data_IF_705062448265
#
_entry.id   IF_705062448265
#
_cell.length_a   1.000
_cell.length_b   1.000
_cell.length_c   1.000
_cell.angle_alpha   90.00
_cell.angle_beta   90.00
_cell.angle_gamma   90.00
#
_symmetry.space_group_name_H-M   'P 1'
#
loop_
_entity.id
_entity.type
_entity.pdbx_description
1 polymer ?
#
# COMPACT_ATOMS: atom_id res chain seq x y z
N UNK A 1 -2.11 10.32 -14.72
CA UNK A 1 -1.56 11.09 -14.13
C UNK A 1 -2.60 11.02 -12.35
N UNK A 2 -1.58 10.01 -11.37
CA UNK A 2 -1.84 9.98 -9.76
C UNK A 2 -1.52 11.03 -9.05
N UNK A 3 -2.38 11.72 -9.05
CA UNK A 3 -2.43 12.74 -7.30
C UNK A 3 -2.01 11.63 -6.09
N UNK A 4 -1.16 11.60 -4.73
CA UNK A 4 -1.25 11.27 -3.88
C UNK A 4 -2.22 10.97 -3.51
N UNK A 5 -3.40 11.65 -2.87
CA UNK A 5 -4.45 11.64 -2.54
C UNK A 5 -5.26 11.05 -2.67
N UNK A 6 -5.76 10.21 -3.96
CA UNK A 6 -6.49 8.82 -4.48
C UNK A 6 -5.68 8.06 -3.97
N UNK A 7 -4.68 7.82 -3.92
CA UNK A 7 -3.93 6.25 -3.44
C UNK A 7 -4.27 6.76 -1.29
N UNK A 8 -3.49 7.79 -0.94
CA UNK A 8 -3.77 7.81 0.23
C UNK A 8 -5.43 7.64 1.21
N UNK A 9 -6.16 7.96 -0.21
CA UNK A 9 -7.58 7.64 0.46
C UNK A 9 -7.87 5.80 0.27
N UNK A 10 -7.26 5.27 -0.87
CA UNK A 10 -7.56 4.06 -0.67
C UNK A 10 -7.58 3.31 -0.06
N UNK A 11 -5.95 3.92 0.33
CA UNK A 11 -5.15 3.11 1.49
C UNK A 11 -5.96 3.28 2.96
N UNK A 12 -6.80 4.75 3.17
CA UNK A 12 -7.38 4.55 4.50
C UNK A 12 -9.05 4.04 4.25
N UNK A 13 -9.48 3.67 2.94
CA UNK A 13 -10.51 3.04 3.40
C UNK A 13 -10.22 1.51 3.17
N UNK A 14 -9.07 1.03 3.30
CA UNK A 14 -8.51 -0.41 3.30
C UNK A 14 -8.29 -0.55 4.59
N UNK A 15 -8.34 0.18 5.65
CA UNK A 15 -7.82 0.15 6.93
C UNK A 15 -8.89 0.37 7.97
N UNK A 16 -10.09 1.15 7.35
CA UNK A 16 -11.64 1.19 7.76
C UNK A 16 -12.50 1.69 6.50
N UNK A 17 -13.39 0.80 6.04
CA UNK A 17 -14.05 0.38 5.22
C UNK A 17 -15.18 1.75 5.33
N UNK A 18 -14.94 2.50 6.15
CA UNK A 18 -15.91 4.40 5.86
C UNK A 18 -15.10 5.35 5.32
N UNK A 19 -15.98 6.21 4.84
CA UNK A 19 -15.59 7.52 3.91
C UNK A 19 -15.16 8.58 4.48
N UNK A 20 -15.84 8.85 5.81
CA UNK A 20 -15.71 9.82 7.20
C UNK A 20 -14.56 9.28 7.63
N UNK A 21 -14.40 8.41 8.33
CA UNK A 21 -12.70 7.42 8.83
C UNK A 21 -11.82 7.67 7.84
N UNK A 22 -11.79 7.27 6.59
CA UNK A 22 -10.84 7.32 5.63
C UNK A 22 -10.26 8.95 5.10
N UNK A 23 -11.20 9.89 5.48
CA UNK A 23 -11.11 11.48 5.39
C UNK A 23 -9.92 11.90 6.38
N UNK A 24 -11.09 11.51 7.29
CA UNK A 24 -10.24 12.30 8.77
C UNK A 24 -8.63 11.66 8.70
N UNK A 25 -8.29 10.03 8.77
CA UNK A 25 -7.41 9.63 8.85
C UNK A 25 -5.93 10.31 7.77
N UNK A 26 -6.57 10.48 6.94
CA UNK A 26 -5.57 11.38 6.00
C UNK A 26 -5.49 12.90 6.03
N UNK A 27 -6.80 13.43 7.09
CA UNK A 27 -6.22 15.09 7.68
C UNK A 27 -5.41 15.19 8.54
N UNK A 28 -5.69 14.04 9.67
CA UNK A 28 -4.95 13.65 10.96
C UNK A 28 -3.74 13.24 11.06
N UNK A 29 -3.50 12.33 9.77
CA UNK A 29 -1.83 12.33 9.37
C UNK A 29 -1.46 13.21 9.02
N UNK A 30 -2.04 14.03 8.08
CA UNK A 30 -0.99 15.38 7.22
C UNK A 30 -1.08 16.13 8.26
N UNK A 31 -2.02 16.41 9.38
CA UNK A 31 -1.93 17.84 10.46
C UNK A 31 -0.63 17.26 11.31
N UNK A 32 -0.03 15.75 11.67
CA UNK A 32 0.50 15.69 12.58
C UNK A 32 2.16 15.77 11.72
N UNK A 33 2.19 14.91 10.64
CA UNK A 33 3.42 15.22 9.26
C UNK A 33 4.09 17.00 9.72
N UNK A 34 3.02 17.65 9.39
CA UNK A 34 3.00 19.00 9.55
C UNK A 34 3.52 19.31 10.23
N UNK A 35 3.04 19.17 11.46
CA UNK A 35 3.86 19.67 13.14
C UNK A 35 4.82 18.94 13.39
N UNK A 36 5.36 17.79 12.54
CA UNK A 36 6.71 16.73 13.16
C UNK A 36 7.61 17.38 12.24
N UNK A 37 7.37 17.71 10.72
CA UNK A 37 8.32 18.08 9.72
C UNK A 37 8.31 19.28 9.31
N UNK A 38 8.36 20.20 10.03
CA UNK A 38 8.08 21.52 9.62
C UNK A 38 9.38 21.86 9.22
N UNK A 39 10.65 21.64 9.65
CA UNK A 39 11.99 21.80 9.28
C UNK A 39 11.95 21.13 7.77
N UNK A 40 11.86 20.32 7.29
CA UNK A 40 11.78 19.58 6.02
C UNK A 40 11.31 20.61 4.92
N UNK A 41 9.87 20.89 5.28
CA UNK A 41 9.57 21.81 4.38
C UNK A 41 9.69 23.33 4.45
N UNK A 42 10.63 24.03 5.55
CA UNK A 42 11.32 24.86 5.40
C UNK A 42 12.85 25.01 4.87
N UNK A 43 12.77 23.81 4.45
CA UNK A 43 14.66 23.60 4.31
C UNK A 43 14.92 23.92 2.55
N UNK A 44 15.83 24.07 2.28
CA UNK A 44 16.49 24.75 1.17
C UNK A 44 17.31 23.30 0.49
N UNK A 45 17.23 22.18 1.13
CA UNK A 45 17.89 20.90 1.11
C UNK A 45 16.91 20.54 -0.75
N UNK A 46 15.77 21.00 -1.16
CA UNK A 46 14.92 20.13 -1.98
C UNK A 46 14.80 21.46 -3.23
N UNK A 47 15.11 21.49 -4.56
CA UNK A 47 14.74 22.19 -5.34
C UNK A 47 13.39 21.97 -5.90
N UNK A 48 12.22 22.36 -5.50
CA UNK A 48 11.20 21.96 -6.16
C UNK A 48 11.15 22.30 -7.68
N UNK A 49 11.87 22.58 -8.41
CA UNK A 49 11.92 23.01 -9.39
C UNK A 49 12.44 22.11 -10.16
N UNK A 50 13.56 21.57 -9.77
CA UNK A 50 14.37 20.10 -9.97
C UNK A 50 13.37 19.28 -10.19
N UNK A 51 12.84 17.90 -10.88
CA UNK A 51 12.34 16.87 -10.95
C UNK A 51 12.82 15.99 -10.10
N UNK A 52 14.41 15.81 -10.05
CA UNK A 52 14.69 14.65 -8.86
C UNK A 52 14.14 14.90 -7.60
N UNK A 53 14.55 15.94 -7.14
CA UNK A 53 14.26 16.28 -5.71
C UNK A 53 13.06 16.41 -5.41
N UNK A 54 12.12 17.23 -6.16
CA UNK A 54 10.72 16.30 -6.27
C UNK A 54 10.49 15.21 -5.77
N UNK A 55 10.62 14.35 -6.88
CA UNK A 55 10.42 13.32 -6.60
C UNK A 55 10.93 12.08 -5.18
N UNK A 56 11.72 12.93 -5.02
CA UNK A 56 12.73 12.27 -3.55
C UNK A 56 11.44 12.83 -2.48
N UNK A 57 11.38 13.65 -2.47
CA UNK A 57 10.44 14.77 -0.95
C UNK A 57 8.81 13.96 -1.25
N UNK A 58 8.47 13.53 -2.78
CA UNK A 58 7.31 13.37 -2.43
C UNK A 58 7.07 11.84 -2.52
N UNK A 59 8.57 11.07 -2.26
CA UNK A 59 8.29 9.63 -1.87
C UNK A 59 8.61 9.29 -0.74
N UNK A 60 9.20 10.40 0.12
CA UNK A 60 9.67 10.34 1.39
C UNK A 60 8.14 10.78 2.14
N UNK A 61 7.83 12.21 1.87
CA UNK A 61 6.20 12.31 2.47
C UNK A 61 5.29 11.45 2.25
N UNK A 62 5.12 10.98 0.47
CA UNK A 62 4.28 9.83 0.66
C UNK A 62 4.11 8.20 1.90
N UNK A 63 5.60 8.28 2.37
CA UNK A 63 5.73 6.85 2.96
C UNK A 63 5.48 7.32 4.79
N UNK A 64 5.75 8.65 4.48
CA UNK A 64 5.64 9.04 5.98
C UNK A 64 3.99 9.67 6.44
N UNK A 65 3.36 9.74 5.58
CA UNK A 65 1.74 10.04 5.01
C UNK A 65 1.24 8.35 5.46
N UNK A 66 1.56 7.44 4.60
CA UNK A 66 1.12 5.82 5.50
C UNK A 66 1.65 5.34 6.66
N UNK A 67 2.54 5.92 7.48
CA UNK A 67 3.31 5.76 8.37
C UNK A 67 2.17 6.46 9.07
N UNK A 68 2.06 7.88 9.27
CA UNK A 68 1.01 8.20 10.39
C UNK A 68 -0.27 7.74 10.38
N UNK A 69 -0.91 7.97 9.13
CA UNK A 69 -1.95 6.81 8.77
C UNK A 69 -2.13 5.58 9.35
N UNK A 70 -1.04 4.74 9.12
CA UNK A 70 -1.31 3.20 9.90
C UNK A 70 -1.40 3.82 11.49
N UNK A 71 -0.43 4.46 11.91
CA UNK A 71 0.05 4.56 13.44
C UNK A 71 -1.54 5.15 14.25
N UNK A 72 -2.24 6.28 13.80
CA UNK A 72 -3.56 6.46 14.08
C UNK A 72 -4.45 5.42 14.09
N UNK A 73 -4.45 4.54 13.04
CA UNK A 73 -5.70 3.68 12.36
C UNK A 73 -5.40 2.40 13.47
N UNK A 74 -4.30 2.33 13.76
CA UNK A 74 -4.26 1.29 15.03
C UNK A 74 -4.85 1.87 16.41
N UNK A 75 -4.69 3.12 16.92
CA UNK A 75 -5.33 3.51 17.81
C UNK A 75 -6.73 3.70 17.64
N UNK A 76 -7.24 4.07 16.51
CA UNK A 76 -8.78 4.02 16.17
C UNK A 76 -9.42 2.34 16.92
N UNK A 77 -10.93 3.17 17.27
CA UNK A 77 -11.54 1.55 17.27
C UNK A 77 -11.80 1.25 15.93
N UNK A 78 -12.36 -0.30 15.88
CA UNK A 78 -12.22 -0.86 14.57
C UNK A 78 -13.68 -0.05 14.19
N UNK A 79 -13.35 0.28 12.77
CA UNK A 79 -14.75 0.51 11.89
C UNK A 79 -15.89 -0.52 11.84
N UNK A 80 -16.77 -0.38 11.46
CA UNK A 80 -17.82 -1.26 11.21
C UNK A 80 -17.45 -1.40 9.55
N UNK A 81 -17.29 -2.94 9.26
CA UNK A 81 -17.40 -3.41 8.28
C UNK A 81 -18.39 -4.36 7.93
N UNK A 82 -19.43 -4.48 8.52
CA UNK A 82 -20.85 -5.26 8.16
C UNK A 82 -21.52 -4.64 6.43
N UNK A 83 -21.62 -3.54 6.36
CA UNK A 83 -22.17 -3.16 5.10
C UNK A 83 -21.20 -3.27 4.09
N UNK A 84 -20.00 -3.99 3.88
CA UNK A 84 -18.86 -3.84 3.01
C UNK A 84 -19.79 -5.05 1.98
N UNK A 85 -19.64 -5.04 0.50
CA UNK A 85 -19.69 -6.27 0.21
C UNK A 85 -19.66 -7.45 0.51
N UNK A 86 -20.06 -8.81 -0.14
CA UNK A 86 -19.46 -10.20 0.47
C UNK A 86 -17.88 -10.15 -0.15
N UNK A 87 -17.75 -9.84 -0.97
CA UNK A 87 -16.41 -10.60 -1.93
C UNK A 87 -15.32 -9.77 -1.11
N UNK A 88 -15.68 -8.74 -0.34
CA UNK A 88 -14.48 -7.91 0.57
C UNK A 88 -14.49 -8.47 2.00
N UNK A 89 -15.35 -9.05 2.56
CA UNK A 89 -15.72 -8.93 3.83
C UNK A 89 -14.49 -10.03 4.26
N UNK A 90 -13.94 -10.67 3.85
CA UNK A 90 -12.84 -11.84 4.43
C UNK A 90 -11.56 -10.88 4.64
N UNK A 91 -10.91 -10.03 3.32
CA UNK A 91 -10.48 -9.00 3.34
C UNK A 91 -10.46 -8.25 4.59
N UNK A 92 -11.72 -7.68 5.15
CA UNK A 92 -11.96 -6.48 6.57
C UNK A 92 -11.91 -7.41 7.69
N UNK A 93 -11.90 -9.04 7.83
CA UNK A 93 -11.75 -9.68 8.68
C UNK A 93 -10.45 -9.91 9.28
N UNK A 94 -9.42 -9.49 8.32
CA UNK A 94 -8.08 -9.72 8.61
C UNK A 94 -8.05 -8.54 9.84
N UNK A 95 -6.74 -8.68 10.68
CA UNK A 95 -6.35 -7.50 11.57
C UNK A 95 -5.87 -6.25 11.02
N UNK A 96 -6.22 -5.09 11.75
CA UNK A 96 -5.39 -4.07 10.73
C UNK A 96 -3.97 -3.64 10.10
N UNK A 97 -2.80 -4.39 10.91
CA UNK A 97 -1.52 -4.45 10.23
C UNK A 97 -1.40 -5.40 9.21
N UNK A 98 -2.47 -6.59 9.15
CA UNK A 98 -2.36 -7.41 8.14
C UNK A 98 -2.93 -6.73 6.82
N UNK A 99 -4.35 -5.89 6.82
CA UNK A 99 -4.72 -5.14 6.07
C UNK A 99 -4.14 -4.43 5.58
N UNK A 100 -3.39 -3.30 6.19
CA UNK A 100 -2.88 -2.32 5.85
C UNK A 100 -1.38 -2.65 4.72
N UNK A 101 -0.68 -3.81 5.52
CA UNK A 101 0.65 -4.41 4.46
C UNK A 101 -0.10 -5.47 3.36
N UNK A 102 -1.24 -6.19 3.37
CA UNK A 102 -1.38 -6.83 2.14
C UNK A 102 -2.06 -5.84 1.09
N UNK A 103 -2.83 -4.46 1.37
CA UNK A 103 -3.33 -3.03 0.68
C UNK A 103 -1.96 -2.59 -0.08
N UNK A 104 -1.00 -2.11 0.90
CA UNK A 104 -0.20 -1.90 0.21
C UNK A 104 1.14 -2.48 -0.22
N UNK A 105 0.98 -3.97 -0.39
CA UNK A 105 1.91 -4.64 -1.15
C UNK A 105 1.54 -5.22 -2.32
N UNK A 106 -0.33 -5.33 -2.30
CA UNK A 106 -0.52 -5.99 -3.70
C UNK A 106 -1.73 -4.92 -4.72
N UNK A 107 -2.03 -3.79 -3.84
CA UNK A 107 -2.79 -2.36 -4.54
C UNK A 107 -1.55 -1.37 -4.91
N UNK A 108 -0.99 -1.20 -3.82
CA UNK A 108 0.55 -0.14 -3.71
C UNK A 108 1.59 -0.60 -4.46
N UNK A 109 1.93 -2.07 -4.79
CA UNK A 109 2.75 -2.35 -5.12
C UNK A 109 4.17 -2.21 -4.46
N UNK A 110 3.79 -1.36 -3.23
CA UNK A 110 5.22 -1.34 -2.61
C UNK A 110 6.60 -2.52 -2.03
N UNK A 111 7.59 -2.56 -1.95
CA UNK A 111 8.91 -3.22 -2.19
C UNK A 111 8.69 -3.26 -0.38
N UNK A 112 9.27 -4.54 -0.05
CA UNK A 112 9.47 -5.11 0.87
C UNK A 112 10.45 -3.71 1.81
N UNK A 113 11.54 -3.34 1.32
CA UNK A 113 12.42 -2.12 1.74
C UNK A 113 11.14 -0.90 1.85
N UNK A 114 10.15 -0.98 1.29
CA UNK A 114 9.51 0.55 1.56
C UNK A 114 8.43 0.22 2.80
N UNK A 115 8.15 -0.92 2.74
CA UNK A 115 6.95 -1.37 4.07
C UNK A 115 8.15 -1.63 5.30
N UNK A 116 9.22 -2.09 4.85
CA UNK A 116 10.00 -1.82 6.37
C UNK A 116 10.38 -0.54 6.97
N UNK A 117 10.32 0.58 6.24
CA UNK A 117 9.82 1.69 6.26
C UNK A 117 8.70 2.31 7.01
N UNK A 118 7.70 1.65 6.13
CA UNK A 118 5.74 2.47 6.74
C UNK A 118 5.91 1.90 7.62
N UNK A 119 6.32 0.79 8.12
CA UNK A 119 5.65 0.25 9.48
C UNK A 119 6.71 0.28 10.51
N UNK A 120 7.94 0.52 10.34
CA UNK A 120 8.95 0.46 11.22
C UNK A 120 9.35 -1.11 11.76
N UNK A 121 9.29 -1.91 10.70
CA UNK A 121 9.74 -3.17 11.26
C UNK A 121 10.55 -3.71 10.27
N UNK A 122 11.24 -4.68 10.99
CA UNK A 122 12.10 -5.89 10.31
C UNK A 122 11.97 -6.62 9.00
N UNK A 123 12.65 -7.06 8.24
CA UNK A 123 12.16 -7.34 7.11
C UNK A 123 11.41 -8.68 7.45
N UNK A 124 11.48 -9.66 8.34
CA UNK A 124 11.28 -10.96 8.52
C UNK A 124 9.41 -11.30 9.53
N UNK A 125 9.79 -9.81 9.95
CA UNK A 125 8.40 -9.37 10.59
C UNK A 125 7.43 -9.05 9.89
N UNK A 126 7.64 -8.44 8.43
CA UNK A 126 6.51 -7.75 7.08
C UNK A 126 6.49 -8.88 6.26
N UNK A 127 7.32 -9.80 6.44
CA UNK A 127 7.28 -11.25 5.12
C UNK A 127 5.81 -12.35 6.06
N UNK A 128 6.63 -12.42 7.49
CA UNK A 128 5.57 -12.80 8.43
C UNK A 128 4.22 -12.64 8.54
N UNK A 129 4.04 -11.14 8.45
CA UNK A 129 2.60 -10.85 8.79
C UNK A 129 2.03 -10.97 7.10
N UNK A 130 2.52 -10.34 6.11
CA UNK A 130 2.05 -11.00 4.49
C UNK A 130 1.60 -12.16 4.22
N UNK A 131 2.61 -13.56 4.95
CA UNK A 131 2.23 -14.81 4.34
C UNK A 131 1.09 -15.23 5.43
N UNK A 132 1.15 -14.48 6.73
CA UNK A 132 -0.31 -14.84 7.49
C UNK A 132 -1.51 -14.15 6.77
N UNK A 133 -1.58 -12.90 6.12
CA UNK A 133 -2.09 -11.82 6.14
C UNK A 133 -2.80 -13.26 4.57
N UNK A 134 -1.78 -13.26 3.62
CA UNK A 134 -2.11 -14.13 2.45
C UNK A 134 -2.78 -15.70 2.30
N UNK A 135 -1.90 -16.21 3.84
CA UNK A 135 -2.47 -17.43 4.11
C UNK A 135 -4.24 -17.82 4.72
N UNK A 136 -4.58 -16.24 5.28
CA UNK A 136 -5.89 -16.63 5.79
C UNK A 136 -6.84 -16.25 4.34
N UNK A 137 -6.58 -15.15 3.67
CA UNK A 137 -7.52 -15.02 2.38
C UNK A 137 -7.44 -16.15 1.62
N UNK A 138 -6.87 -17.24 1.12
CA UNK A 138 -6.67 -18.06 0.58
C UNK A 138 -7.81 -18.81 1.20
N UNK A 139 -7.55 -19.33 2.58
CA UNK A 139 -8.30 -20.11 3.16
C UNK A 139 -9.49 -20.13 3.18
N UNK A 140 -9.39 -19.47 3.12
CA UNK A 140 -11.75 -18.74 3.49
C UNK A 140 -12.13 -19.01 2.10
N UNK A 141 -11.55 -18.94 1.27
CA UNK A 141 -11.98 -19.21 -0.57
C UNK A 141 -12.25 -20.66 -0.78
N UNK A 142 -11.01 -21.21 0.17
CA UNK A 142 -10.32 -23.02 -0.03
C UNK A 142 -11.64 -23.41 0.92
N UNK A 143 -12.16 -23.03 1.55
CA UNK A 143 -13.54 -23.95 1.85
C UNK A 143 -14.49 -23.59 1.41
N UNK A 144 -14.89 -23.14 0.31
CA UNK A 144 -16.32 -22.66 -0.75
C UNK A 144 -15.90 -23.34 -1.65
N UNK A 145 -14.67 -23.69 -2.27
CA UNK A 145 -14.09 -25.10 -2.79
C UNK A 145 -14.28 -25.81 -2.83
N UNK A 146 -14.54 -26.70 -1.54
CA UNK A 146 -14.50 -27.42 -0.81
C UNK A 146 -15.84 -28.65 -0.97
N UNK A 147 -16.80 -27.67 -1.46
CA UNK A 147 -17.88 -28.39 -1.60
C UNK A 147 -18.02 -29.08 -2.97
N UNK A 148 -17.46 -29.08 -3.97
CA UNK A 148 -17.11 -29.61 -5.10
C UNK A 148 -16.20 -30.65 -5.46
N UNK A 149 -15.04 -30.03 -4.88
CA UNK A 149 -14.03 -31.39 -5.38
C UNK A 149 -13.03 -32.50 -3.99
N UNK A 150 -13.62 -33.36 -3.97
CA UNK A 150 -12.83 -34.25 -3.13
C UNK A 150 -11.91 -34.78 -3.74
N UNK A 151 -11.35 -34.76 -3.37
CA UNK A 151 -9.70 -35.39 -3.14
C UNK A 151 -8.31 -33.92 -4.56
N UNK A 152 -8.00 -33.16 -3.38
CA UNK A 152 -6.53 -33.00 -3.51
C UNK A 152 -5.48 -33.07 -1.88
N UNK A 153 -4.80 -34.01 -1.62
CA UNK A 153 -3.82 -33.98 -0.92
C UNK A 153 -2.46 -33.11 -0.99
N UNK A 154 -2.52 -32.01 -0.12
CA UNK A 154 -1.47 -31.20 -0.24
C UNK A 154 -0.16 -31.48 -0.08
N UNK A 155 0.67 -32.16 -0.58
CA UNK A 155 1.72 -32.62 -0.56
C UNK A 155 2.59 -31.64 0.19
N UNK A 156 3.37 -31.42 1.49
CA UNK A 156 4.51 -30.87 1.66
C UNK A 156 5.56 -31.34 1.34
N UNK A 157 6.08 -30.92 -0.17
CA UNK A 157 7.56 -31.83 -0.59
C UNK A 157 8.30 -30.76 -0.28
N UNK A 158 9.94 -30.63 0.33
CA UNK A 158 10.56 -30.07 0.42
C UNK A 158 10.86 -29.31 -0.64
N UNK A 159 11.21 -27.87 -0.52
CA UNK A 159 10.86 -26.87 -1.91
C UNK A 159 11.73 -26.78 -2.43
N UNK A 160 11.86 -26.92 -3.57
CA UNK A 160 13.78 -27.51 -4.28
C UNK A 160 14.20 -25.83 -3.74
N UNK A 161 15.37 -25.31 -4.14
CA UNK A 161 15.76 -24.09 -4.11
C UNK A 161 15.57 -23.46 -5.26
N UNK A 162 15.11 -24.21 -6.22
CA UNK A 162 14.39 -23.20 -8.01
C UNK A 162 12.90 -22.81 -7.45
N UNK A 163 12.52 -23.26 -7.15
CA UNK A 163 10.52 -23.60 -6.55
C UNK A 163 10.54 -21.88 -5.87
N UNK A 164 11.66 -22.50 -4.04
CA UNK A 164 11.79 -20.76 -4.05
C UNK A 164 11.90 -19.60 -4.58
N UNK A 165 13.05 -19.75 -5.33
CA UNK A 165 13.11 -18.34 -6.11
C UNK A 165 12.54 -17.89 -7.19
N UNK A 166 11.35 -19.04 -7.92
CA UNK A 166 10.42 -18.48 -8.25
C UNK A 166 9.00 -18.01 -7.79
N UNK A 167 8.91 -18.05 -6.15
CA UNK A 167 7.92 -18.04 -5.50
C UNK A 167 8.52 -16.26 -5.16
N UNK A 168 10.03 -16.08 -4.90
CA UNK A 168 10.61 -14.58 -4.61
C UNK A 168 10.27 -13.69 -5.50
N UNK A 169 10.37 -14.28 -6.90
CA UNK A 169 10.32 -13.53 -7.86
C UNK A 169 8.96 -12.92 -8.67
N UNK A 170 7.82 -14.03 -8.04
CA UNK A 170 6.23 -13.67 -8.22
C UNK A 170 6.04 -12.48 -7.06
N UNK A 171 6.88 -12.77 -6.24
CA UNK A 171 6.05 -11.77 -4.90
C UNK A 171 6.96 -10.71 -4.64
N UNK A 172 8.01 -10.41 -5.80
CA UNK A 172 8.77 -9.47 -5.74
C UNK A 172 9.70 -9.16 -4.67
N UNK A 173 9.99 -9.69 -4.10
CA UNK A 173 11.20 -10.38 -2.41
C UNK A 173 12.23 -10.70 -3.18
N UNK A 174 12.98 -10.74 -4.64
CA UNK A 174 14.02 -11.49 -4.81
C UNK A 174 14.38 -10.14 -4.81
N UNK A 175 16.33 -10.08 -5.43
CA UNK A 175 16.81 -9.47 -5.24
C UNK A 175 17.25 -8.97 -6.81
N UNK A 176 17.61 -7.59 -7.14
CA UNK A 176 17.01 -7.04 -8.80
C UNK A 176 18.10 -7.60 -9.52
N UNK A 177 19.37 -8.53 -9.29
CA UNK A 177 20.69 -8.98 -9.67
C UNK A 177 20.29 -10.14 -9.87
N UNK A 178 19.53 -10.99 -9.77
CA UNK A 178 19.24 -12.58 -9.51
C UNK A 178 17.81 -12.61 -10.70
N UNK A 179 17.63 -11.22 -11.30
CA UNK A 179 15.85 -11.33 -11.88
C UNK A 179 16.34 -12.20 -13.22
N UNK A 180 17.09 -11.84 -14.02
CA UNK A 180 16.99 -12.21 -15.07
C UNK A 180 17.60 -13.71 -14.93
N UNK A 181 18.25 -14.17 -14.16
CA UNK A 181 18.53 -15.29 -14.01
C UNK A 181 17.05 -16.14 -13.89
N UNK A 182 16.40 -15.88 -13.08
CA UNK A 182 14.70 -16.57 -12.60
C UNK A 182 14.22 -16.38 -13.89
N UNK A 183 13.95 -15.41 -14.80
CA UNK A 183 13.19 -15.30 -15.68
C UNK A 183 13.68 -16.49 -16.78
N UNK A 184 14.94 -16.47 -17.16
CA UNK A 184 15.54 -17.41 -17.85
C UNK A 184 15.04 -18.81 -17.30
N UNK A 185 15.09 -19.00 -15.88
CA UNK A 185 15.21 -20.67 -15.66
C UNK A 185 13.57 -20.68 -15.98
N UNK A 186 12.78 -19.99 -15.45
CA UNK A 186 11.40 -20.00 -16.17
C UNK A 186 10.90 -20.11 -17.55
N UNK A 187 11.36 -19.52 -18.15
CA UNK A 187 10.87 -19.50 -19.88
C UNK A 187 11.91 -21.28 -20.19
N UNK A 188 12.63 -21.70 -19.40
CA UNK A 188 13.64 -23.30 -19.88
C UNK A 188 12.77 -24.50 -19.55
N UNK A 189 11.86 -24.29 -18.25
CA UNK A 189 11.73 -25.44 -17.62
C UNK A 189 9.87 -25.17 -17.32
N UNK A 190 9.42 -25.88 -18.42
CA UNK A 190 8.14 -26.55 -18.18
C UNK A 190 7.38 -26.17 -16.70
N UNK A 191 8.06 -26.95 -15.84
CA UNK A 191 7.33 -27.35 -14.49
C UNK A 191 7.78 -25.94 -13.93
N UNK A 192 8.41 -25.18 -13.60
CA UNK A 192 8.47 -24.15 -13.40
C UNK A 192 7.55 -22.71 -14.19
N UNK A 193 7.68 -22.78 -15.17
CA UNK A 193 6.73 -21.94 -15.55
C UNK A 193 5.30 -22.36 -15.32
N UNK A 194 4.69 -23.47 -14.98
CA UNK A 194 3.43 -24.07 -14.64
C UNK A 194 3.14 -23.25 -13.14
N UNK A 195 4.25 -23.43 -12.25
CA UNK A 195 4.26 -22.64 -10.78
C UNK A 195 4.30 -21.54 -11.12
N UNK A 196 5.22 -20.84 -12.24
CA UNK A 196 5.09 -19.23 -12.26
C UNK A 196 3.65 -18.86 -12.60
N UNK A 197 2.81 -19.47 -13.49
CA UNK A 197 1.21 -19.10 -13.49
C UNK A 197 0.58 -19.58 -12.65
N UNK A 198 0.40 -20.55 -12.16
CA UNK A 198 0.02 -20.90 -10.67
C UNK A 198 -0.18 -19.55 -9.70
N UNK A 199 1.33 -19.23 -9.27
CA UNK A 199 1.71 -18.10 -8.42
C UNK A 199 1.21 -16.69 -8.92
N UNK A 200 0.66 -16.82 -10.53
CA UNK A 200 0.34 -15.32 -11.02
C UNK A 200 -1.43 -15.25 -10.69
N UNK A 201 -1.45 -16.44 -10.85
CA UNK A 201 -3.01 -16.56 -10.68
C UNK A 201 -3.47 -16.68 -9.36
N UNK A 202 -2.73 -17.11 -8.27
CA UNK A 202 -2.86 -16.56 -7.16
C UNK A 202 -2.83 -15.62 -6.45
N UNK A 203 -1.58 -14.46 -7.07
CA UNK A 203 -1.98 -13.18 -7.12
C UNK A 203 -2.88 -12.26 -7.78
N UNK A 204 -3.40 -12.76 -8.49
CA UNK A 204 -4.45 -11.72 -9.31
C UNK A 204 -6.07 -12.01 -8.26
N UNK A 205 -6.00 -13.11 -7.88
CA UNK A 205 -7.11 -13.71 -7.08
C UNK A 205 -7.23 -12.50 -5.71
N UNK A 206 -5.70 -12.51 -5.24
CA UNK A 206 -5.68 -11.87 -4.14
C UNK A 206 -5.74 -10.54 -3.87
N UNK A 207 -5.29 -9.69 -5.67
CA UNK A 207 -5.47 -8.78 -6.00
C UNK A 207 -7.05 -8.09 -5.29
N UNK A 208 -8.22 -8.94 -6.50
CA UNK A 208 -9.48 -8.92 -6.60
C UNK A 208 -9.80 -8.93 -5.35
N UNK A 209 -9.68 -10.00 -4.15
CA UNK A 209 -10.44 -9.45 -2.79
C UNK A 209 -10.14 -8.61 -2.21
N UNK A 210 -8.75 -7.59 -2.12
CA UNK A 210 -8.39 -6.47 -2.00
C UNK A 210 -9.29 -5.56 -2.22
N UNK A 211 -10.09 -4.92 -1.60
CA UNK A 211 -10.78 -3.66 -2.06
C UNK A 211 -9.94 -2.16 -2.73
N UNK A 212 -9.94 -1.87 -3.09
CA UNK A 212 -9.47 -0.63 -3.96
C UNK A 212 -10.59 0.55 -4.17
N UNK A 213 -11.13 1.33 -2.83
CA UNK A 213 -12.02 2.30 -3.20
C UNK A 213 -11.73 3.67 -3.91
N UNK A 214 -12.17 3.90 -4.73
CA UNK A 214 -11.80 5.24 -5.44
C UNK A 214 -12.05 6.48 -4.94
N UNK A 215 -11.07 7.27 -5.16
CA UNK A 215 -11.08 8.69 -4.58
C UNK A 215 -12.65 9.29 -5.41
N UNK A 216 -13.65 9.78 -5.01
CA UNK A 216 -14.20 10.38 -5.85
C UNK A 216 -14.04 12.42 -5.99
N UNK A 217 -14.52 13.23 -6.74
CA UNK A 217 -14.37 14.15 -6.80
C UNK A 217 -15.06 15.23 -5.98
N UNK A 218 -15.84 14.36 -4.82
CA UNK A 218 -16.07 15.15 -3.54
C UNK A 218 -15.52 14.59 -2.50
N UNK A 219 -15.14 13.87 -2.64
CA UNK A 219 -13.73 13.58 -1.05
C UNK A 219 -12.46 14.09 -1.11
N UNK A 220 -12.35 14.14 -2.49
CA UNK A 220 -11.12 15.24 -2.79
C UNK A 220 -11.30 16.66 -2.31
N UNK A 221 -12.51 17.35 -2.72
CA UNK A 221 -12.50 18.28 -2.61
C UNK A 221 -12.70 18.81 -0.86
N UNK A 222 -13.10 17.97 -0.19
CA UNK A 222 -13.40 17.67 0.97
C UNK A 222 -12.26 17.77 2.09
N UNK A 223 -10.84 16.58 1.53
CA UNK A 223 -10.15 16.56 2.41
C UNK A 223 -9.20 17.65 1.64
N UNK A 224 -9.21 18.57 0.30
CA UNK A 224 -8.36 19.82 0.35
C UNK A 224 -8.78 20.99 1.01
N UNK A 225 -9.97 21.37 1.38
CA UNK A 225 -10.81 22.32 2.30
C UNK A 225 -10.47 22.20 3.58
N UNK A 226 -10.44 21.13 4.25
CA UNK A 226 -9.92 20.60 5.56
C UNK A 226 -8.39 20.59 5.55
N UNK A 227 -7.80 20.49 5.01
CA UNK A 227 -6.13 20.53 4.77
C UNK A 227 -5.70 21.76 4.89
N UNK A 228 -6.47 22.91 4.13
CA UNK A 228 -6.37 24.35 4.00
C UNK A 228 -6.56 24.91 4.86
N UNK A 229 -7.24 24.67 5.64
CA UNK A 229 -7.97 25.06 7.14
C UNK A 229 -6.43 24.90 7.84
N UNK A 230 -6.70 23.81 8.07
CA UNK A 230 -5.92 23.41 9.20
C UNK A 230 -4.43 23.94 8.98
N UNK A 231 -3.89 24.03 7.84
CA UNK A 231 -2.36 24.49 7.57
C UNK A 231 -2.70 26.43 7.87
N UNK A 232 -3.76 26.74 7.14
CA UNK A 232 -3.24 28.04 7.92
C UNK A 232 -3.13 27.84 8.95
N UNK A 233 -4.28 27.40 10.20
CA UNK A 233 -4.71 27.66 11.77
C UNK A 233 -3.14 27.02 12.21
N UNK A 234 -2.22 26.42 11.50
CA UNK A 234 -0.99 25.87 12.00
C UNK A 234 0.06 26.14 11.18
N UNK A 235 -0.20 26.99 10.75
CA UNK A 235 1.53 27.73 10.01
C UNK A 235 0.74 29.07 9.78
N UNK A 236 1.82 30.06 10.56
CA UNK A 236 1.18 31.74 10.59
C UNK A 236 1.63 32.04 9.13
N UNK A 237 0.79 33.23 8.62
CA UNK A 237 0.99 33.52 7.49
C UNK A 237 2.13 33.88 6.54
N UNK A 238 2.95 34.03 7.57
CA UNK A 238 4.39 34.69 6.81
C UNK A 238 4.77 33.21 6.07
N UNK A 239 4.51 31.99 6.29
CA UNK A 239 4.68 30.88 5.99
C UNK A 239 4.27 30.61 4.09
N UNK A 240 3.73 31.53 4.05
CA UNK A 240 2.94 31.17 2.14
C UNK A 240 3.79 30.32 1.42
N UNK A 241 5.30 30.27 1.24
CA UNK A 241 5.96 29.68 0.93
C UNK A 241 5.47 28.05 0.98
N UNK A 242 5.17 27.56 2.45
CA UNK A 242 5.24 26.36 2.55
C UNK A 242 3.71 25.95 2.13
N UNK A 243 2.77 26.36 2.64
CA UNK A 243 1.39 26.34 2.26
C UNK A 243 1.45 25.58 0.39
N UNK A 244 2.07 26.66 -0.04
CA UNK A 244 2.42 26.42 -1.62
C UNK A 244 3.24 24.73 -1.57
N UNK A 245 4.27 24.76 -1.04
CA UNK A 245 5.15 23.57 -1.39
C UNK A 245 4.18 22.18 -0.66
N UNK A 246 3.26 22.24 0.06
CA UNK A 246 2.65 21.55 0.53
C UNK A 246 1.28 21.00 -0.36
N UNK A 247 0.37 22.02 -1.21
CA UNK A 247 -0.41 21.47 -2.29
C UNK A 247 0.25 21.17 -3.44
N UNK A 248 1.45 22.04 -3.65
CA UNK A 248 2.21 20.98 -5.01
C UNK A 248 2.65 19.61 -4.77
N UNK A 249 2.85 19.24 -3.27
CA UNK A 249 2.72 17.86 -3.06
C UNK A 249 1.59 16.69 -3.02
N UNK A 250 0.15 17.64 -2.55
CA UNK A 250 -1.07 16.40 -2.77
C UNK A 250 -1.24 16.52 -4.26
N UNK A 251 -1.22 17.82 -5.11
CA UNK A 251 -2.05 18.36 -6.40
C UNK A 251 -1.01 17.97 -7.56
N UNK A 252 0.03 17.49 -7.39
CA UNK A 252 0.99 17.56 -8.42
C UNK A 252 0.61 16.02 -9.01
N UNK A 253 1.16 15.68 -10.12
CA UNK A 253 1.17 14.38 -10.45
C UNK A 253 2.89 13.89 -10.31
N UNK A 254 3.38 12.81 -10.08
CA UNK A 254 4.53 12.16 -9.96
C UNK A 254 5.07 11.97 -11.42
N UNK A 255 4.28 12.07 -12.42
CA UNK A 255 5.13 11.88 -13.77
C UNK A 255 4.27 12.94 -14.49
N UNK A 256 4.76 13.73 -15.63
CA UNK A 256 4.73 13.72 -16.75
C UNK A 256 5.26 12.83 -17.65
N UNK A 257 4.58 12.15 -18.63
CA UNK A 257 5.33 11.04 -19.46
C UNK A 257 5.53 11.88 -20.53
N UNK A 258 6.61 12.19 -20.95
CA UNK A 258 6.78 13.11 -22.13
C UNK A 258 6.50 11.77 -23.41
N UNK A 259 5.49 12.11 -23.95
CA UNK A 259 5.26 11.50 -25.01
C UNK A 259 6.40 11.82 -26.37
#
# INVERSE_FOLDING_TARGET
>A
MHTLLPKLYSFAYALGPDEVFAEQLIIDAYTLMIMKDEDIFLSEDYDLKNVYDRKILKKYLFKEMLSEMYELAMKREKPNWEHVSFEYQSFYQLKPSQRALIFLKEKCELLIEDLQEVFTLQRFQVLEIYHNAKSFLLSHDQQEKSLEDENMTLQNSPETSRDFLVRAYVNKTIKLKDIPFVEKMIGEDNQLQALYTALKEEQNFLQDLVLEKKCVAENIKNIHHIIEEVTVDILPETKKSLVKRISEFLDKPILTIDY
#
